data_IF_338023817521
#
_entry.id   IF_338023817521
#
_cell.length_a   1.000
_cell.length_b   1.000
_cell.length_c   1.000
_cell.angle_alpha   90.00
_cell.angle_beta   90.00
_cell.angle_gamma   90.00
#
_symmetry.space_group_name_H-M   'P 1'
#
loop_
_entity.id
_entity.type
_entity.pdbx_description
1 polymer ?
#
# COMPACT_ATOMS: atom_id res chain seq x y z
N UNK A 1 30.23 -0.72 17.14
CA UNK A 1 29.35 -0.23 16.77
C UNK A 1 27.80 -1.48 15.89
N UNK A 2 27.01 -1.01 17.12
CA UNK A 2 25.86 -2.64 17.02
C UNK A 2 24.91 -1.77 15.90
N UNK A 3 24.96 -2.59 15.11
CA UNK A 3 23.99 -2.19 13.54
C UNK A 3 22.66 -2.55 13.28
N UNK A 4 22.05 -2.52 14.58
CA UNK A 4 20.56 -2.97 14.61
C UNK A 4 19.71 -1.99 15.45
N UNK A 5 20.03 -1.17 15.48
CA UNK A 5 19.11 -0.14 16.73
C UNK A 5 17.60 0.36 15.74
N UNK A 6 17.80 0.23 14.29
CA UNK A 6 16.36 1.28 13.98
C UNK A 6 15.50 0.08 13.81
N UNK A 7 15.50 -1.50 14.07
CA UNK A 7 15.00 -2.35 13.80
C UNK A 7 14.31 -2.94 15.27
N UNK A 8 15.15 -2.44 16.48
CA UNK A 8 14.56 -3.14 17.30
C UNK A 8 13.84 -2.10 18.69
N UNK A 9 13.92 -0.23 18.28
CA UNK A 9 13.88 0.14 19.41
C UNK A 9 12.22 0.57 18.59
N UNK A 10 11.44 0.62 18.24
CA UNK A 10 10.01 1.07 17.45
C UNK A 10 9.20 -0.30 17.56
N UNK A 11 9.22 -1.79 18.27
CA UNK A 11 8.51 -2.59 18.26
C UNK A 11 8.18 -2.64 19.41
N UNK A 12 8.80 -1.76 20.88
CA UNK A 12 7.54 -1.98 21.65
C UNK A 12 6.73 -0.67 22.12
N UNK A 13 6.25 -0.08 21.10
CA UNK A 13 5.30 1.66 21.47
C UNK A 13 3.84 1.24 20.62
N UNK A 14 3.70 -0.01 20.41
CA UNK A 14 2.21 0.18 19.30
C UNK A 14 1.26 -1.53 19.62
N UNK A 15 1.73 -2.59 20.53
CA UNK A 15 0.59 -3.43 20.71
C UNK A 15 -0.12 -3.66 19.82
N UNK A 16 0.35 -3.55 18.79
CA UNK A 16 -0.40 -4.40 17.00
C UNK A 16 0.79 -4.84 16.45
N UNK A 17 0.04 -6.26 15.77
CA UNK A 17 1.43 -6.79 15.10
C UNK A 17 2.13 -5.74 13.87
N UNK A 18 3.39 -5.86 14.10
CA UNK A 18 4.08 -5.14 13.25
C UNK A 18 4.03 -6.36 11.82
N UNK A 19 4.18 -7.59 11.93
CA UNK A 19 4.00 -8.58 11.38
C UNK A 19 2.40 -8.17 10.46
N UNK A 20 1.73 -7.38 10.41
CA UNK A 20 0.32 -7.39 10.22
C UNK A 20 0.92 -6.26 8.55
N UNK A 21 1.65 -5.00 8.94
CA UNK A 21 2.38 -3.96 8.38
C UNK A 21 3.09 -4.72 7.17
N UNK A 22 3.77 -5.36 7.81
CA UNK A 22 5.34 -5.96 7.13
C UNK A 22 4.41 -6.89 6.24
N UNK A 23 3.35 -7.97 6.51
CA UNK A 23 3.11 -8.72 5.84
C UNK A 23 2.02 -8.18 4.52
N UNK A 24 1.62 -6.36 4.55
CA UNK A 24 0.64 -6.06 3.51
C UNK A 24 1.87 -5.54 2.40
N UNK A 25 2.73 -4.90 3.02
CA UNK A 25 3.99 -4.10 2.60
C UNK A 25 4.59 -5.60 1.73
N UNK A 26 5.04 -6.59 2.13
CA UNK A 26 5.94 -7.96 1.84
C UNK A 26 5.08 -8.44 0.64
N UNK A 27 3.46 -8.51 0.70
CA UNK A 27 2.67 -8.93 -0.44
C UNK A 27 2.52 -8.24 -1.31
N UNK A 28 2.78 -6.69 -0.84
CA UNK A 28 2.61 -6.12 -2.44
C UNK A 28 3.94 -5.67 -3.00
N UNK A 29 5.19 -6.00 -2.34
CA UNK A 29 6.45 -5.54 -3.18
C UNK A 29 6.69 -7.24 -4.11
N UNK A 30 6.00 -8.50 -3.16
CA UNK A 30 6.27 -9.53 -4.20
C UNK A 30 5.69 -9.64 -5.32
N UNK A 31 4.24 -8.83 -5.56
CA UNK A 31 3.62 -8.73 -6.77
C UNK A 31 4.42 -7.83 -7.42
N UNK A 32 4.72 -6.90 -7.45
CA UNK A 32 5.76 -5.50 -8.04
C UNK A 32 7.23 -6.75 -8.85
N UNK A 33 7.55 -7.00 -7.56
CA UNK A 33 8.81 -8.27 -8.54
C UNK A 33 8.42 -9.36 -9.37
N UNK A 34 7.23 -9.92 -9.17
CA UNK A 34 6.70 -11.07 -10.01
C UNK A 34 6.40 -10.30 -11.61
N UNK A 35 6.02 -9.24 -11.05
CA UNK A 35 5.30 -8.23 -12.47
C UNK A 35 6.71 -7.96 -13.06
N UNK A 36 7.38 -7.35 -12.30
CA UNK A 36 8.79 -6.64 -13.17
C UNK A 36 9.59 -8.08 -13.76
N UNK A 37 10.08 -8.90 -13.16
CA UNK A 37 10.25 -10.10 -13.85
C UNK A 37 9.57 -10.60 -14.98
N UNK A 38 8.00 -10.69 -14.63
CA UNK A 38 7.42 -11.04 -15.96
C UNK A 38 7.94 -10.36 -17.79
N UNK A 39 7.84 -8.71 -16.91
CA UNK A 39 8.64 -7.75 -18.28
C UNK A 39 9.73 -7.78 -18.44
N UNK A 40 10.48 -8.14 -17.97
CA UNK A 40 12.13 -8.68 -18.11
C UNK A 40 12.16 -9.85 -19.25
N UNK A 41 11.58 -11.24 -19.11
CA UNK A 41 11.35 -12.28 -19.12
C UNK A 41 10.17 -12.18 -20.61
N UNK A 42 9.49 -11.07 -21.08
CA UNK A 42 8.86 -10.92 -21.87
C UNK A 42 9.84 -9.88 -23.21
N UNK A 43 10.81 -9.26 -22.39
CA UNK A 43 11.68 -8.65 -23.13
C UNK A 43 12.80 -9.35 -23.96
N UNK A 44 13.09 -10.57 -23.16
CA UNK A 44 14.27 -12.02 -23.69
C UNK A 44 13.29 -12.88 -24.74
N UNK A 45 12.23 -13.15 -24.16
CA UNK A 45 11.18 -13.94 -24.97
C UNK A 45 9.80 -13.09 -25.53
N UNK A 46 10.13 -12.59 -26.53
CA UNK A 46 8.68 -11.88 -26.74
C UNK A 46 7.20 -12.51 -26.65
N UNK A 47 7.19 -14.00 -26.76
CA UNK A 47 6.24 -14.84 -27.14
C UNK A 47 5.72 -15.22 -25.79
N UNK A 48 6.45 -15.14 -24.17
CA UNK A 48 6.25 -15.28 -23.44
C UNK A 48 5.11 -14.81 -22.15
N UNK A 49 5.19 -13.35 -22.80
CA UNK A 49 4.23 -13.05 -21.25
C UNK A 49 3.24 -11.35 -22.23
N UNK A 50 2.85 -11.68 -23.45
CA UNK A 50 2.20 -10.31 -24.44
C UNK A 50 1.24 -9.74 -23.78
N UNK A 51 0.55 -10.06 -22.99
CA UNK A 51 -0.23 -9.10 -21.87
C UNK A 51 -0.20 -9.30 -20.55
N UNK A 52 0.57 -10.30 -19.76
CA UNK A 52 0.72 -10.30 -18.29
C UNK A 52 1.48 -9.31 -17.71
N UNK A 53 2.42 -9.00 -18.21
CA UNK A 53 3.35 -7.43 -17.66
C UNK A 53 2.10 -6.25 -17.59
N UNK A 54 1.66 -5.54 -18.84
CA UNK A 54 0.69 -4.40 -18.82
C UNK A 54 -0.36 -4.92 -17.97
N UNK A 55 -1.13 -6.10 -18.06
CA UNK A 55 -2.60 -6.67 -17.06
C UNK A 55 -2.26 -6.24 -15.49
N UNK A 56 -0.92 -6.61 -15.06
CA UNK A 56 -0.09 -6.74 -13.45
C UNK A 56 0.13 -5.05 -13.60
N UNK A 57 0.64 -4.63 -14.13
CA UNK A 57 0.97 -3.22 -14.09
C UNK A 57 -0.44 -2.64 -14.16
N UNK A 58 -1.44 -3.04 -14.63
CA UNK A 58 -2.99 -1.74 -14.82
C UNK A 58 -3.78 -2.42 -13.67
N UNK A 59 -3.49 -3.82 -12.95
CA UNK A 59 -4.31 -4.06 -11.79
C UNK A 59 -3.69 -3.36 -10.19
N UNK A 60 -1.77 -3.59 -10.42
CA UNK A 60 -1.54 -2.80 -9.08
C UNK A 60 -1.64 -1.58 -8.88
N UNK A 61 -1.89 -0.50 -10.05
CA UNK A 61 -2.37 0.60 -10.75
C UNK A 61 -3.83 1.19 -10.41
N UNK A 62 -4.31 0.74 -10.26
CA UNK A 62 -5.86 0.44 -10.21
C UNK A 62 -5.87 0.12 -8.40
N UNK A 63 -4.93 -0.83 -8.11
CA UNK A 63 -5.03 -1.34 -6.56
C UNK A 63 -4.62 0.29 -5.41
N UNK A 64 -3.55 0.59 -5.99
CA UNK A 64 -2.97 1.69 -5.24
C UNK A 64 -3.72 3.02 -5.40
N UNK A 65 -4.40 3.23 -6.65
CA UNK A 65 -5.71 4.49 -6.77
C UNK A 65 -7.03 4.20 -6.06
N UNK A 66 -7.67 2.74 -5.78
CA UNK A 66 -8.70 3.14 -5.02
C UNK A 66 -8.12 3.31 -3.43
N UNK A 67 -7.19 2.46 -3.20
CA UNK A 67 -6.22 2.99 -2.10
C UNK A 67 -6.40 4.29 -2.02
N UNK A 68 -5.73 5.46 -2.45
CA UNK A 68 -6.08 6.46 -2.65
C UNK A 68 -7.06 7.18 -2.21
N UNK A 69 -8.30 6.81 -3.16
CA UNK A 69 -9.78 7.28 -3.75
C UNK A 69 -10.43 7.02 -1.71
N UNK A 70 -10.13 6.03 -1.42
CA UNK A 70 -10.49 5.51 0.26
C UNK A 70 -9.82 6.34 0.93
N UNK A 71 -8.38 6.31 0.91
CA UNK A 71 -7.98 7.62 2.08
C UNK A 71 -8.12 8.97 2.31
N UNK A 72 -8.75 9.12 1.10
CA UNK A 72 -9.29 10.84 0.71
C UNK A 72 -11.06 10.87 1.08
N UNK A 73 -11.47 9.63 0.65
CA UNK A 73 -12.83 9.46 1.32
C UNK A 73 -12.68 9.56 3.07
N UNK A 74 -12.31 8.65 3.39
CA UNK A 74 -11.76 8.79 4.87
C UNK A 74 -11.46 9.98 5.19
N UNK A 75 -10.83 11.11 4.94
CA UNK A 75 -10.48 12.28 5.72
C UNK A 75 -11.70 13.59 5.10
N UNK A 76 -12.13 13.36 3.94
CA UNK A 76 -13.60 13.79 3.70
C UNK A 76 -14.79 14.10 4.35
N UNK A 77 -15.20 12.38 5.07
CA UNK A 77 -15.75 12.03 6.32
C UNK A 77 -15.19 12.47 7.73
N UNK A 78 -14.06 12.94 7.96
CA UNK A 78 -13.60 13.25 9.01
C UNK A 78 -14.14 14.41 9.56
N UNK A 79 -13.66 15.44 8.09
CA UNK A 79 -13.93 16.87 8.34
C UNK A 79 -15.29 17.53 8.39
N UNK A 80 -16.48 16.70 7.37
CA UNK A 80 -17.43 16.85 7.68
C UNK A 80 -18.16 16.23 9.26
N UNK A 81 -17.68 15.09 9.81
CA UNK A 81 -18.06 14.88 11.22
C UNK A 81 -17.57 15.89 12.37
N UNK A 82 -16.41 16.62 12.00
CA UNK A 82 -15.62 17.93 12.56
C UNK A 82 -16.67 18.71 12.66
N UNK A 83 -17.06 19.20 11.29
CA UNK A 83 -17.99 20.34 11.54
C UNK A 83 -19.59 20.49 11.95
N UNK A 84 -19.86 19.23 12.13
CA UNK A 84 -20.75 18.63 12.39
C UNK A 84 -21.15 18.76 14.15
N UNK A 85 -20.20 18.53 14.64
CA UNK A 85 -19.92 18.34 15.92
C UNK A 85 -19.92 19.95 16.34
N UNK A 86 -18.83 20.65 15.71
CA UNK A 86 -18.88 22.03 16.28
C UNK A 86 -19.96 22.59 16.03
N UNK A 87 -20.98 22.71 14.78
CA UNK A 87 -22.40 23.06 15.61
C UNK A 87 -23.15 22.86 16.20
N UNK A 88 -23.03 21.56 16.91
CA UNK A 88 -23.72 20.91 17.69
C UNK A 88 -23.42 22.06 19.13
N UNK A 89 -22.27 22.30 19.30
CA UNK A 89 -21.76 22.98 20.84
C UNK A 89 -22.06 24.27 20.86
N UNK A 90 -21.78 25.17 20.23
CA UNK A 90 -23.16 26.11 20.11
C UNK A 90 -23.94 26.62 19.92
N UNK A 91 -25.00 25.74 20.31
CA UNK A 91 -26.37 25.86 20.48
C UNK A 91 -26.90 25.28 21.60
#
# INVERSE_FOLDING_TARGET
>A
MKPLRPFTTHPASVGESYFGHLLTAARFGLRMIVGGLACLLHGLFPFLCVTTGSDRVRKLHAEMTARCERARASDTQRSVSEIANTSRIGA
#
